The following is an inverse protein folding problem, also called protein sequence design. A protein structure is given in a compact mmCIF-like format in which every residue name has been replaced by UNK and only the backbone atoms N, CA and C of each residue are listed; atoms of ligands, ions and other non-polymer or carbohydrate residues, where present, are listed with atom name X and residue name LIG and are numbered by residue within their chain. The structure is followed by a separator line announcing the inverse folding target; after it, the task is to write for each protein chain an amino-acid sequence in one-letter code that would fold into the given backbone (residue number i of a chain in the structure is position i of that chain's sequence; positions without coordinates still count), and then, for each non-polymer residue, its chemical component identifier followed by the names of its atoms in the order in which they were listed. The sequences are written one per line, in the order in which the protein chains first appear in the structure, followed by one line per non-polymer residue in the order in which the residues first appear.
data_IF_541481870969
#
_entry.id   IF_541481870969
#
_cell.length_a   1.000
_cell.length_b   1.000
_cell.length_c   1.000
_cell.angle_alpha   90.00
_cell.angle_beta   90.00
_cell.angle_gamma   90.00
#
_symmetry.space_group_name_H-M   'P 1'
#
loop_
_entity.id
_entity.type
_entity.pdbx_description
1 polymer ?
#
# COMPACT_ATOMS: atom_id res chain seq x y z
N UNK A 1 37.42 -24.88 13.75
CA UNK A 1 36.76 -23.59 13.13
C UNK A 1 35.98 -23.64 14.25
N UNK A 2 35.25 -24.50 15.14
CA UNK A 2 34.66 -24.85 16.75
C UNK A 2 35.90 -24.55 17.17
N UNK A 3 36.97 -25.17 17.07
CA UNK A 3 37.87 -25.66 18.63
C UNK A 3 38.88 -23.96 18.34
N UNK A 4 38.34 -23.47 17.55
CA UNK A 4 39.50 -21.57 17.27
C UNK A 4 38.26 -21.00 17.91
N UNK A 5 37.45 -21.29 17.67
CA UNK A 5 36.41 -19.85 18.95
C UNK A 5 36.40 -20.42 20.01
N UNK A 6 36.73 -21.75 20.34
CA UNK A 6 36.76 -22.24 21.73
C UNK A 6 37.81 -21.65 22.53
N UNK A 7 39.00 -21.93 21.71
CA UNK A 7 40.17 -20.88 22.44
C UNK A 7 40.00 -19.85 22.40
N UNK A 8 40.04 -19.07 21.41
CA UNK A 8 39.46 -17.97 21.83
C UNK A 8 38.42 -17.36 23.47
N UNK A 9 37.53 -18.16 23.03
CA UNK A 9 36.89 -18.07 24.80
C UNK A 9 37.77 -18.18 25.60
N UNK A 10 38.53 -19.31 25.69
CA UNK A 10 39.14 -19.90 27.14
C UNK A 10 40.44 -19.06 27.15
N UNK A 11 40.32 -17.74 26.35
CA UNK A 11 42.14 -16.94 26.35
C UNK A 11 41.61 -15.64 26.42
N UNK A 12 39.95 -15.30 26.48
CA UNK A 12 39.40 -14.49 26.67
C UNK A 12 38.98 -13.88 28.22
N UNK A 13 40.21 -12.48 28.88
CA UNK A 13 39.56 -11.81 29.92
C UNK A 13 38.10 -12.00 30.44
N UNK A 14 37.55 -11.73 31.30
CA UNK A 14 36.38 -11.09 31.62
C UNK A 14 35.77 -10.21 31.42
N UNK A 15 36.91 -8.97 31.22
CA UNK A 15 37.07 -7.88 30.82
C UNK A 15 36.44 -7.56 29.03
N UNK A 16 37.29 -8.46 29.00
CA UNK A 16 37.27 -8.66 27.12
C UNK A 16 35.65 -9.08 26.90
N UNK A 17 35.22 -9.62 27.83
CA UNK A 17 33.79 -10.18 27.44
C UNK A 17 32.80 -8.60 27.60
N UNK A 18 32.99 -8.26 28.90
CA UNK A 18 32.25 -6.88 29.27
C UNK A 18 32.40 -5.79 28.39
N UNK A 19 33.98 -5.35 27.78
CA UNK A 19 34.01 -4.50 26.54
C UNK A 19 32.76 -5.53 24.91
N UNK A 20 33.14 -6.45 25.03
CA UNK A 20 32.44 -6.57 23.58
C UNK A 20 30.90 -6.67 23.90
N UNK A 21 30.10 -6.87 25.30
CA UNK A 21 28.98 -6.55 25.05
C UNK A 21 28.51 -5.10 25.66
N UNK A 22 29.68 -4.40 26.37
CA UNK A 22 28.90 -2.97 25.67
C UNK A 22 29.55 -2.45 24.26
N UNK A 23 30.40 -2.90 23.85
CA UNK A 23 30.10 -2.28 22.16
C UNK A 23 28.93 -2.43 21.53
N UNK A 24 28.56 -3.75 21.53
CA UNK A 24 27.13 -4.37 21.12
C UNK A 24 26.13 -3.37 21.76
N UNK A 25 26.04 -2.85 23.12
CA UNK A 25 24.60 -2.33 23.41
C UNK A 25 24.83 -0.95 23.08
N UNK A 26 26.35 -0.39 22.54
CA UNK A 26 26.27 1.07 22.25
C UNK A 26 25.95 0.75 21.03
N UNK A 27 25.84 -0.17 19.71
CA UNK A 27 25.61 0.09 18.70
C UNK A 27 24.00 -0.27 18.49
N UNK A 28 23.42 -1.03 19.52
CA UNK A 28 21.83 -0.74 20.11
C UNK A 28 21.48 0.18 20.27
N UNK A 29 22.12 0.96 21.19
CA UNK A 29 21.11 2.26 21.57
C UNK A 29 21.86 3.36 20.17
N UNK A 30 22.43 3.14 19.73
CA UNK A 30 23.15 3.91 18.40
C UNK A 30 22.04 3.73 17.22
N UNK A 31 21.36 2.74 17.28
CA UNK A 31 20.65 2.20 15.79
C UNK A 31 18.98 2.68 16.55
N UNK A 32 18.91 2.58 17.73
CA UNK A 32 17.74 3.00 18.41
C UNK A 32 17.49 4.38 18.52
N UNK A 33 18.68 5.25 18.83
CA UNK A 33 18.64 6.60 19.16
C UNK A 33 18.76 7.10 17.49
N UNK A 34 19.34 6.63 16.18
CA UNK A 34 18.99 6.50 15.01
C UNK A 34 17.77 6.91 14.39
N UNK A 35 17.06 5.41 14.72
CA UNK A 35 15.42 5.17 14.70
C UNK A 35 14.84 6.71 15.06
N UNK A 36 14.91 6.92 16.45
CA UNK A 36 14.37 7.73 17.20
C UNK A 36 14.25 9.04 16.82
N UNK A 37 15.55 9.64 16.40
CA UNK A 37 15.45 10.74 15.66
C UNK A 37 14.93 10.63 14.13
N UNK A 38 15.01 9.78 13.22
CA UNK A 38 14.44 10.05 12.31
C UNK A 38 13.16 9.94 12.43
N UNK A 39 12.17 9.40 13.09
CA UNK A 39 10.98 9.24 13.70
C UNK A 39 10.69 10.80 14.71
N UNK A 40 11.64 11.34 15.28
CA UNK A 40 11.40 12.74 15.27
C UNK A 40 11.59 14.21 14.59
N UNK A 41 12.25 13.73 13.75
CA UNK A 41 12.85 14.57 12.77
C UNK A 41 11.60 14.44 11.48
N UNK A 42 10.99 13.29 11.54
CA UNK A 42 9.50 13.07 10.56
C UNK A 42 8.17 13.50 11.52
N UNK A 43 8.27 13.88 12.52
CA UNK A 43 7.54 14.53 13.58
C UNK A 43 7.48 15.75 13.72
N UNK A 44 8.83 16.76 13.31
CA UNK A 44 9.21 17.89 13.86
C UNK A 44 7.89 18.60 12.11
N UNK A 45 7.87 18.30 10.91
CA UNK A 45 7.68 18.59 10.30
C UNK A 45 6.34 17.69 9.51
N UNK A 46 5.12 17.90 10.32
CA UNK A 46 4.23 17.04 9.94
C UNK A 46 3.06 17.88 9.34
N UNK A 47 3.53 17.25 7.82
CA UNK A 47 2.41 17.57 6.82
C UNK A 47 1.67 16.22 6.93
N UNK A 48 0.30 16.93 7.07
CA UNK A 48 -0.32 15.51 7.34
C UNK A 48 -1.66 15.42 6.01
N UNK A 49 -1.54 14.93 5.52
CA UNK A 49 -2.39 14.37 3.98
C UNK A 49 -3.49 13.83 4.64
N UNK A 50 -4.36 13.93 4.81
CA UNK A 50 -5.70 13.16 5.02
C UNK A 50 -7.03 13.19 3.75
N UNK A 51 -6.96 12.18 3.04
CA UNK A 51 -7.86 11.52 2.20
C UNK A 51 -9.79 11.85 2.87
N UNK A 52 -9.85 12.90 2.68
CA UNK A 52 -11.09 13.22 3.30
C UNK A 52 -12.99 12.57 2.79
N UNK A 53 -12.33 11.93 1.68
CA UNK A 53 -13.69 11.84 0.54
C UNK A 53 -13.10 11.52 -0.58
N UNK A 54 -13.91 10.27 -1.05
CA UNK A 54 -13.11 9.27 -2.30
C UNK A 54 -15.23 9.35 -2.92
N UNK A 55 -14.96 9.83 -4.15
CA UNK A 55 -16.58 9.71 -5.32
C UNK A 55 -16.11 9.39 -6.59
N UNK A 56 -17.11 8.30 -6.91
CA UNK A 56 -16.96 7.52 -7.89
C UNK A 56 -18.78 8.18 -8.95
N UNK A 57 -18.41 8.66 -10.01
CA UNK A 57 -19.47 9.61 -10.46
C UNK A 57 -19.73 8.66 -12.10
N UNK A 58 -20.23 7.71 -11.99
CA UNK A 58 -20.52 7.07 -13.32
C UNK A 58 -21.16 8.23 -14.17
N UNK A 59 -21.99 9.19 -13.95
CA UNK A 59 -23.08 9.98 -14.75
C UNK A 59 -22.67 11.30 -15.01
N UNK A 60 -21.47 11.30 -15.49
CA UNK A 60 -20.79 12.61 -15.51
C UNK A 60 -20.81 12.87 -17.26
N UNK A 61 -21.25 14.08 -17.87
CA UNK A 61 -21.22 14.77 -19.31
C UNK A 61 -20.00 14.07 -20.16
N UNK A 62 -18.32 14.02 -19.51
CA UNK A 62 -17.26 13.53 -19.68
C UNK A 62 -16.88 11.81 -19.63
N UNK A 63 -18.07 11.48 -19.68
CA UNK A 63 -17.71 10.08 -19.19
C UNK A 63 -17.41 9.60 -17.86
N UNK A 64 -17.31 8.54 -16.86
CA UNK A 64 -17.13 8.10 -15.69
C UNK A 64 -15.91 8.81 -14.56
N UNK A 65 -16.25 9.76 -13.61
CA UNK A 65 -15.28 10.10 -12.78
C UNK A 65 -14.80 9.46 -11.88
N UNK A 66 -13.41 9.65 -11.43
CA UNK A 66 -13.00 9.34 -9.81
C UNK A 66 -12.13 10.38 -9.23
N UNK A 67 -12.94 10.87 -8.07
CA UNK A 67 -12.86 12.17 -7.27
C UNK A 67 -12.12 11.55 -6.34
N UNK A 68 -11.07 12.07 -5.89
CA UNK A 68 -10.26 11.97 -4.32
C UNK A 68 -10.05 13.56 -3.90
N UNK A 69 -10.78 13.88 -2.88
CA UNK A 69 -10.59 14.82 -2.08
C UNK A 69 -9.62 14.65 -1.22
N UNK A 70 -8.42 15.15 -1.35
CA UNK A 70 -7.29 15.19 -0.18
C UNK A 70 -7.02 17.01 0.58
N UNK A 71 -7.29 16.69 1.96
CA UNK A 71 -6.97 17.98 2.82
C UNK A 71 -5.54 17.73 3.44
N UNK A 72 -4.99 18.96 3.67
CA UNK A 72 -3.47 19.13 4.48
C UNK A 72 -3.86 19.48 5.73
N UNK A 73 -4.30 18.61 6.67
CA UNK A 73 -4.53 18.99 8.28
C UNK A 73 -3.14 19.17 9.27
N UNK A 74 -2.09 18.94 8.32
CA UNK A 74 -0.66 19.20 9.09
C UNK A 74 -0.30 20.39 9.18
N UNK A 75 0.46 21.11 9.99
CA UNK A 75 1.07 22.17 10.44
C UNK A 75 1.88 23.33 9.11
N UNK A 76 2.76 22.42 8.19
CA UNK A 76 3.24 22.86 7.37
C UNK A 76 2.95 22.47 6.08
N UNK A 77 3.03 23.43 4.79
CA UNK A 77 2.86 23.12 3.13
C UNK A 77 3.15 22.14 3.18
N UNK A 78 2.50 21.16 2.23
CA UNK A 78 2.85 19.81 1.97
C UNK A 78 3.67 20.35 -0.07
N UNK A 79 4.30 19.66 0.13
CA UNK A 79 5.36 19.51 -1.40
C UNK A 79 5.30 18.52 -2.51
N UNK A 80 5.33 18.50 -3.62
CA UNK A 80 5.79 17.49 -4.39
C UNK A 80 4.72 16.25 -3.99
N UNK A 81 3.36 16.68 -3.83
CA UNK A 81 2.48 15.81 -3.53
C UNK A 81 2.25 14.63 -4.79
N UNK A 82 2.44 13.12 -4.59
CA UNK A 82 2.09 12.06 -5.33
C UNK A 82 0.88 11.44 -4.95
N UNK A 83 -0.82 11.57 -5.49
CA UNK A 83 -1.56 10.81 -4.70
C UNK A 83 -1.63 9.80 -6.25
N UNK A 84 -1.46 8.55 -5.74
CA UNK A 84 -1.69 7.26 -6.65
C UNK A 84 -2.83 6.04 -5.93
N UNK A 85 -4.04 6.09 -7.05
CA UNK A 85 -4.63 4.94 -6.72
C UNK A 85 -4.11 3.28 -7.46
N UNK A 86 -4.81 2.35 -6.54
CA UNK A 86 -4.64 1.22 -6.90
C UNK A 86 -6.02 0.30 -7.24
N UNK A 87 -7.14 0.01 -7.96
CA UNK A 87 -8.20 -0.19 -8.26
C UNK A 87 -7.53 -2.00 -7.87
N UNK A 88 -8.49 -2.71 -7.41
CA UNK A 88 -7.69 -4.12 -6.72
C UNK A 88 -9.23 -4.95 -7.66
N UNK A 89 -9.33 -4.70 -8.63
CA UNK A 89 -9.95 -5.51 -9.85
C UNK A 89 -10.53 -6.87 -9.03
N UNK A 90 -11.85 -7.18 -8.56
CA UNK A 90 -12.25 -8.17 -8.32
C UNK A 90 -12.00 -9.34 -9.13
N UNK A 91 -11.72 -10.38 -8.72
CA UNK A 91 -11.91 -11.54 -9.32
C UNK A 91 -11.59 -11.84 -10.53
N UNK A 92 -10.95 -11.71 -11.44
CA UNK A 92 -10.32 -12.11 -12.66
C UNK A 92 -10.74 -13.47 -12.57
N UNK A 93 -11.25 -14.21 -13.70
CA UNK A 93 -11.85 -15.93 -14.05
C UNK A 93 -10.84 -16.43 -14.82
N UNK A 94 -9.26 -17.39 -14.72
CA UNK A 94 -9.37 -18.07 -15.72
C UNK A 94 -9.37 -19.37 -15.53
N UNK A 95 -10.49 -19.59 -17.10
CA UNK A 95 -10.79 -20.75 -16.63
C UNK A 95 -9.37 -21.56 -17.32
N UNK A 96 -9.32 -22.89 -16.86
CA UNK A 96 -8.35 -23.69 -17.08
C UNK A 96 -8.98 -25.14 -17.09
N UNK A 97 -9.29 -25.98 -18.16
CA UNK A 97 -9.89 -27.43 -18.04
C UNK A 97 -11.57 -27.29 -17.39
N UNK A 98 -12.61 -26.85 -17.66
CA UNK A 98 -13.64 -26.67 -17.05
C UNK A 98 -13.53 -25.88 -15.71
N UNK A 99 -12.62 -25.80 -14.61
CA UNK A 99 -12.25 -24.90 -13.29
C UNK A 99 -12.22 -23.41 -13.51
N UNK A 100 -12.81 -22.94 -12.93
CA UNK A 100 -12.73 -21.33 -13.01
C UNK A 100 -12.11 -21.09 -12.07
N UNK A 101 -10.51 -20.48 -11.80
CA UNK A 101 -9.89 -19.62 -10.55
C UNK A 101 -10.12 -18.45 -10.72
N UNK A 102 -10.00 -17.91 -9.64
CA UNK A 102 -10.29 -16.23 -9.27
C UNK A 102 -8.62 -15.94 -8.77
N UNK A 103 -8.93 -14.60 -8.90
CA UNK A 103 -7.42 -14.16 -8.71
C UNK A 103 -7.66 -12.56 -8.83
N UNK A 104 -7.09 -11.37 -8.16
CA UNK A 104 -6.57 -10.18 -7.90
C UNK A 104 -5.93 -9.64 -8.54
N UNK A 105 -6.42 -8.63 -9.78
CA UNK A 105 -5.38 -8.04 -10.39
C UNK A 105 -5.93 -6.23 -9.47
N UNK A 106 -4.49 -5.87 -9.99
CA UNK A 106 -4.29 -4.75 -9.43
C UNK A 106 -3.65 -3.67 -10.43
N UNK A 107 -4.96 -2.73 -10.98
CA UNK A 107 -5.02 -1.55 -12.07
C UNK A 107 -4.37 -0.32 -10.78
N UNK A 108 -2.93 0.34 -11.74
CA UNK A 108 -2.51 1.59 -10.92
C UNK A 108 -3.20 2.43 -11.63
N UNK A 109 -3.48 3.79 -10.71
CA UNK A 109 -4.59 4.82 -11.40
C UNK A 109 -3.48 6.12 -10.85
N UNK A 110 -3.18 7.06 -12.24
CA UNK A 110 -2.70 7.87 -11.66
C UNK A 110 -3.40 8.79 -11.36
N UNK A 111 -3.59 9.63 -10.34
CA UNK A 111 -4.34 11.42 -9.98
C UNK A 111 -4.04 12.31 -10.59
N UNK A 112 -4.36 12.83 -11.20
CA UNK A 112 -3.82 14.60 -11.31
C UNK A 112 -4.75 15.44 -10.44
N UNK A 113 -3.79 16.51 -10.02
CA UNK A 113 -4.05 17.17 -8.98
C UNK A 113 -3.25 17.95 -8.63
N UNK A 114 -3.25 18.99 -7.42
CA UNK A 114 -1.99 19.89 -7.10
C UNK A 114 -0.76 19.15 -6.56
N UNK A 115 0.83 19.74 -7.12
CA UNK A 115 2.02 19.09 -6.73
C UNK A 115 2.31 19.44 -4.90
N UNK A 116 1.62 21.03 -4.80
CA UNK A 116 1.27 21.37 -3.24
C UNK A 116 0.38 21.85 -3.02
N UNK A 117 0.12 21.89 -1.82
CA UNK A 117 -0.62 22.51 -0.69
C UNK A 117 -0.95 22.97 0.95
N UNK A 118 -1.17 24.24 0.44
CA UNK A 118 -1.07 25.11 1.91
C UNK A 118 -1.35 24.46 3.36
N UNK A 119 -0.93 24.61 4.53
CA UNK A 119 -1.76 23.89 5.53
C UNK A 119 -3.46 24.54 5.80
N UNK A 120 -4.45 23.42 6.26
CA UNK A 120 -5.98 23.94 6.16
C UNK A 120 -6.10 23.63 4.82
N UNK A 121 -5.78 23.55 3.32
CA UNK A 121 -6.14 23.43 2.00
C UNK A 121 -6.34 22.12 1.97
N UNK A 122 -7.94 22.20 1.14
CA UNK A 122 -8.50 21.15 0.31
C UNK A 122 -8.18 21.29 -1.18
N UNK A 123 -7.78 20.29 -1.63
CA UNK A 123 -7.76 19.97 -3.15
C UNK A 123 -8.15 18.51 -3.59
N UNK A 124 -8.90 19.06 -4.60
CA UNK A 124 -9.61 17.63 -5.72
C UNK A 124 -8.74 16.94 -6.40
N UNK A 125 -8.67 15.85 -6.44
CA UNK A 125 -7.77 14.92 -7.24
C UNK A 125 -8.31 13.80 -8.57
N UNK A 126 -8.42 13.66 -9.66
CA UNK A 126 -9.06 13.23 -10.42
C UNK A 126 -8.50 12.63 -11.77
N UNK A 127 -8.96 11.04 -12.10
CA UNK A 127 -7.94 9.63 -12.53
C UNK A 127 -8.05 10.89 -14.11
N UNK A 128 -7.18 10.36 -15.02
CA UNK A 128 -6.85 10.55 -16.04
C UNK A 128 -7.30 9.67 -17.05
N UNK A 129 -8.42 9.89 -17.94
CA UNK A 129 -9.15 9.80 -19.20
C UNK A 129 -8.64 8.48 -19.85
N UNK A 130 -7.64 7.94 -19.87
CA UNK A 130 -7.06 6.86 -20.58
C UNK A 130 -7.14 5.63 -20.40
N UNK A 131 -7.19 5.48 -18.99
CA UNK A 131 -7.97 3.94 -18.30
C UNK A 131 -9.36 3.69 -18.10
N UNK A 132 -9.90 3.26 -19.10
CA UNK A 132 -11.42 2.88 -19.08
C UNK A 132 -11.51 1.34 -18.54
N UNK A 133 -12.30 2.16 -17.45
CA UNK A 133 -12.35 1.09 -15.98
C UNK A 133 -13.76 0.37 -16.51
N UNK A 134 -14.20 -1.12 -16.39
CA UNK A 134 -15.30 -2.00 -16.05
C UNK A 134 -15.19 -1.65 -14.50
N UNK A 135 -15.42 -0.43 -14.15
CA UNK A 135 -15.78 -0.55 -12.01
C UNK A 135 -17.00 -1.89 -12.01
N UNK A 136 -16.67 -2.39 -11.44
CA UNK A 136 -17.02 -3.18 -10.51
C UNK A 136 -17.66 -2.01 -9.01
N UNK A 137 -18.86 -2.38 -8.46
CA UNK A 137 -19.20 -1.78 -7.47
C UNK A 137 -18.73 -2.48 -6.38
N UNK A 138 -17.69 -3.75 -6.55
CA UNK A 138 -17.65 -4.69 -5.13
C UNK A 138 -15.95 -4.37 -5.53
N UNK A 139 -15.31 -3.42 -6.08
CA UNK A 139 -14.11 -3.40 -6.34
C UNK A 139 -13.53 -2.31 -4.59
N UNK A 140 -12.36 -2.99 -4.23
CA UNK A 140 -11.72 -2.35 -3.33
C UNK A 140 -10.47 -1.31 -3.79
N UNK A 141 -10.57 -0.58 -3.24
CA UNK A 141 -9.52 0.77 -3.72
C UNK A 141 -8.24 0.89 -2.34
N UNK A 142 -7.48 1.30 -2.72
CA UNK A 142 -6.15 1.65 -1.95
C UNK A 142 -5.72 2.60 -2.73
N UNK A 143 -5.71 3.67 -1.66
CA UNK A 143 -4.99 5.12 -2.18
C UNK A 143 -3.72 5.43 -1.90
N UNK A 144 -2.79 5.94 -2.13
CA UNK A 144 -1.22 5.97 -1.69
C UNK A 144 -0.93 7.09 -1.69
N UNK A 145 -0.23 8.48 -0.87
CA UNK A 145 0.27 9.27 -1.26
C UNK A 145 1.30 9.04 -0.81
N UNK A 146 2.29 9.45 -2.00
CA UNK A 146 3.79 10.49 -1.58
C UNK A 146 4.45 11.51 -1.54
N UNK A 147 4.86 11.92 -0.22
CA UNK A 147 5.65 13.36 -0.02
C UNK A 147 7.03 13.68 -0.64
N UNK A 148 7.76 14.38 -0.74
CA UNK A 148 8.61 15.25 -1.16
C UNK A 148 9.82 14.47 0.14
N UNK A 149 9.23 13.96 1.28
CA UNK A 149 9.80 13.37 2.13
C UNK A 149 10.49 11.87 1.63
N UNK A 150 9.43 10.98 1.09
CA UNK A 150 9.50 9.78 0.58
C UNK A 150 8.66 8.90 1.59
N UNK A 151 8.17 9.77 2.36
CA UNK A 151 6.59 9.40 3.09
C UNK A 151 5.84 8.77 2.39
N UNK A 152 5.51 7.44 2.21
CA UNK A 152 4.37 6.49 1.33
C UNK A 152 3.27 6.12 2.34
N UNK A 153 1.95 6.81 2.33
CA UNK A 153 0.87 6.46 3.35
C UNK A 153 0.27 6.07 2.66
N UNK A 154 -0.54 4.77 2.71
CA UNK A 154 -1.72 3.80 2.70
C UNK A 154 -2.97 4.04 2.56
N UNK A 155 -4.25 4.37 2.24
CA UNK A 155 -5.29 4.35 3.17
C UNK A 155 -6.57 3.21 1.92
N UNK A 156 -7.17 2.72 2.58
CA UNK A 156 -7.62 1.62 1.95
C UNK A 156 -9.70 1.85 1.98
N UNK A 157 -9.96 1.62 1.06
CA UNK A 157 -11.50 1.73 0.81
C UNK A 157 -12.03 1.00 0.19
N UNK A 158 -13.56 0.39 0.22
CA UNK A 158 -14.85 -0.43 0.14
C UNK A 158 -15.56 0.77 -0.33
N UNK A 159 -16.20 -0.14 -1.02
CA UNK A 159 -17.63 0.56 -2.03
C UNK A 159 -17.90 -0.23 -1.07
N UNK A 160 -19.81 0.72 -0.60
CA UNK A 160 -20.37 0.06 0.25
C UNK A 160 -22.24 0.92 -0.34
N UNK A 161 -22.84 -0.49 -0.72
CA UNK A 161 -24.02 -0.44 -1.50
C UNK A 161 -25.30 0.24 -0.75
N UNK A 162 -25.08 -0.30 0.09
CA UNK A 162 -26.28 0.18 1.40
C UNK A 162 -26.33 1.75 1.56
N UNK A 163 -25.06 2.79 1.31
CA UNK A 163 -25.42 4.16 1.22
C UNK A 163 -26.30 4.88 0.60
N UNK A 164 -27.46 4.63 0.17
CA UNK A 164 -28.35 4.62 -0.65
C UNK A 164 -28.63 5.82 -1.34
N UNK A 165 -28.11 7.30 -0.11
CA UNK A 165 -28.55 8.78 -0.64
C UNK A 165 -27.39 9.83 -0.88
N UNK A 166 -26.26 9.51 -0.97
CA UNK A 166 -24.94 10.54 -0.67
C UNK A 166 -24.08 9.54 -1.96
N UNK A 167 -23.66 10.90 -2.76
CA UNK A 167 -22.16 10.73 -3.98
C UNK A 167 -20.71 9.64 -2.98
N UNK A 168 -21.34 9.20 -1.51
CA UNK A 168 -20.15 8.96 -1.06
C UNK A 168 -20.23 7.52 -0.99
N UNK A 169 -20.47 6.77 -1.56
CA UNK A 169 -20.26 4.98 -1.48
C UNK A 169 -19.18 4.44 -1.17
N UNK A 170 -17.96 5.59 -1.24
CA UNK A 170 -17.00 4.89 -0.86
C UNK A 170 -17.03 5.25 0.82
N UNK A 171 -16.57 4.33 1.72
CA UNK A 171 -16.04 4.15 3.16
C UNK A 171 -15.23 3.45 3.43
N UNK A 172 -13.91 4.34 4.06
CA UNK A 172 -12.68 3.86 4.63
C UNK A 172 -12.86 2.58 5.70
N UNK A 173 -12.11 1.14 5.10
CA UNK A 173 -12.06 0.41 5.49
C UNK A 173 -11.67 0.79 7.04
N UNK A 174 -11.91 -0.36 8.14
CA UNK A 174 -11.52 -0.16 9.52
C UNK A 174 -10.39 -1.12 9.32
N UNK A 175 -9.21 -0.80 10.44
CA UNK A 175 -8.58 -2.14 10.61
C UNK A 175 -8.52 -3.57 10.65
N UNK A 176 -9.33 -4.01 11.08
CA UNK A 176 -9.80 -5.52 11.24
C UNK A 176 -10.23 -5.76 9.63
N UNK A 177 -11.11 -5.16 8.66
CA UNK A 177 -10.79 -5.44 7.45
C UNK A 177 -9.98 -5.45 6.55
N UNK A 178 -9.10 -4.04 6.86
CA UNK A 178 -7.90 -4.04 6.25
C UNK A 178 -6.69 -5.56 6.40
N UNK A 179 -6.78 -6.08 7.61
CA UNK A 179 -6.26 -7.13 7.89
C UNK A 179 -7.43 -8.50 7.10
N UNK A 180 -7.93 -8.72 7.19
CA UNK A 180 -8.68 -9.60 6.39
C UNK A 180 -8.53 -9.87 5.05
N UNK A 181 -8.73 -8.36 4.42
CA UNK A 181 -8.29 -8.31 3.25
C UNK A 181 -6.82 -8.79 2.74
N UNK A 182 -5.84 -7.71 3.20
CA UNK A 182 -4.26 -8.11 3.00
C UNK A 182 -4.21 -9.75 2.94
N UNK A 183 -5.26 -10.51 4.41
CA UNK A 183 -4.71 -12.34 4.14
C UNK A 183 -5.41 -13.13 3.17
N UNK A 184 -6.40 -12.33 2.74
CA UNK A 184 -7.28 -13.31 1.74
C UNK A 184 -6.81 -12.88 0.46
N UNK A 185 -6.15 -11.97 0.11
CA UNK A 185 -5.36 -11.09 -1.14
C UNK A 185 -4.21 -12.16 -1.26
N UNK A 186 -2.97 -12.34 -0.35
CA UNK A 186 -2.26 -13.07 -0.29
C UNK A 186 -2.42 -14.62 -0.44
N UNK A 187 -3.59 -15.20 0.08
CA UNK A 187 -4.15 -16.73 -0.06
C UNK A 187 -4.03 -17.03 -1.97
N UNK A 188 -5.25 -15.87 -2.03
CA UNK A 188 -5.36 -15.92 -4.18
C UNK A 188 -4.00 -15.71 -4.71
N UNK A 189 -3.34 -14.74 -4.25
CA UNK A 189 -2.15 -14.45 -5.01
C UNK A 189 -1.77 -15.79 -5.32
N UNK A 190 -1.39 -16.55 -3.84
CA UNK A 190 -0.03 -18.00 -3.72
C UNK A 190 -0.40 -18.74 -4.94
N UNK A 191 -1.93 -18.77 -4.88
CA UNK A 191 -2.47 -20.10 -6.16
C UNK A 191 -2.48 -19.70 -6.78
N UNK A 192 -1.96 -18.64 -7.61
CA UNK A 192 -2.21 -17.74 -8.79
C UNK A 192 -0.79 -18.99 -9.86
N UNK A 193 0.05 -18.48 -9.56
CA UNK A 193 1.37 -19.32 -10.35
C UNK A 193 1.08 -20.40 -10.80
N UNK A 194 0.90 -21.20 -9.79
CA UNK A 194 0.53 -22.71 -10.02
C UNK A 194 -0.58 -23.13 -10.53
N UNK A 195 -1.75 -22.60 -10.98
CA UNK A 195 -2.63 -22.28 -12.15
C UNK A 195 -2.25 -22.06 -13.24
N UNK A 196 -1.18 -20.91 -13.80
CA UNK A 196 -0.69 -20.35 -15.08
C UNK A 196 -0.07 -21.74 -15.66
N UNK A 197 1.07 -22.33 -14.09
CA UNK A 197 2.30 -22.92 -14.49
C UNK A 197 1.38 -24.14 -15.08
N UNK A 198 0.19 -24.74 -14.25
CA UNK A 198 -0.73 -25.77 -14.88
C UNK A 198 -1.22 -25.79 -16.41
N UNK A 199 -1.98 -24.30 -16.28
CA UNK A 199 -2.44 -24.03 -18.06
C UNK A 199 -1.71 -24.49 -18.98
N UNK A 200 -0.28 -23.90 -18.84
CA UNK A 200 0.94 -23.80 -20.21
C UNK A 200 1.22 -25.49 -20.15
N UNK A 201 1.52 -26.08 -18.92
CA UNK A 201 1.81 -27.49 -18.91
C UNK A 201 0.48 -28.05 -19.56
N UNK A 202 -0.66 -28.13 -19.61
CA UNK A 202 -2.01 -28.64 -20.10
C UNK A 202 -1.65 -28.08 -21.79
N UNK A 203 -1.72 -26.65 -21.81
CA UNK A 203 -1.43 -26.65 -23.30
C UNK A 203 -0.74 -26.72 -24.29
N UNK A 204 0.73 -27.22 -23.78
CA UNK A 204 1.82 -27.89 -24.50
C UNK A 204 1.46 -29.30 -24.28
N UNK A 205 1.10 -29.71 -23.55
CA UNK A 205 0.44 -31.62 -23.61
C UNK A 205 -0.25 -31.78 -24.69
N UNK A 206 -1.10 -30.85 -25.19
CA UNK A 206 -2.29 -31.02 -26.00
C UNK A 206 -1.70 -30.70 -27.67
N UNK A 207 -0.72 -30.14 -27.46
CA UNK A 207 -0.23 -29.48 -29.06
C UNK A 207 0.68 -30.37 -29.21
N UNK A 208 1.60 -31.87 -28.38
CA UNK A 208 2.30 -32.28 -28.87
C UNK A 208 1.58 -33.50 -28.87
#
# INVERSE_FOLDING_TARGET
MVDVLLDLVKKSSVTDWIQALGSIAAIFIAYVSLVVSKRAIDTGVITQLRVTRVTFNLETSSGPEFVVMVANSGHSDAFEIKVQGYFIKNVQRVNVMEKSYKYYDTIKLDLIGRTEMKSGDTCVYSITQDSYFSFDAKTSLILTYELASGTVIKRYWKFNADRSKTDDRFVKMTPFEIKKFKIHRAWLNIKHPFVIIHKSLIFKKRKN
#
